data_IF_978483773926
#
_entry.id   IF_978483773926
#
_cell.length_a   1.000
_cell.length_b   1.000
_cell.length_c   1.000
_cell.angle_alpha   90.00
_cell.angle_beta   90.00
_cell.angle_gamma   90.00
#
_symmetry.space_group_name_H-M   'P 1'
#
loop_
_entity.id
_entity.type
_entity.pdbx_description
1 polymer ?
#
# COMPACT_ATOMS: atom_id res chain seq x y z
N UNK A 1 -19.03 -13.51 -14.00
CA UNK A 1 -17.83 -12.87 -14.45
C UNK A 1 -17.40 -11.91 -13.10
N UNK A 2 -16.49 -12.06 -12.77
CA UNK A 2 -16.36 -11.35 -11.18
C UNK A 2 -14.71 -10.31 -11.81
N UNK A 3 -14.81 -9.68 -12.78
CA UNK A 3 -13.85 -8.81 -13.18
C UNK A 3 -13.53 -7.51 -12.57
N UNK A 4 -14.19 -7.31 -11.24
CA UNK A 4 -13.73 -5.93 -10.47
C UNK A 4 -14.62 -4.93 -10.77
N UNK A 5 -13.52 -4.10 -10.63
CA UNK A 5 -14.35 -2.47 -10.96
C UNK A 5 -14.04 -1.80 -11.84
N UNK A 6 -13.32 -2.60 -12.73
CA UNK A 6 -12.98 -2.43 -14.57
C UNK A 6 -14.19 -3.57 -15.50
N UNK A 7 -14.70 -3.72 -14.99
CA UNK A 7 -15.62 -4.84 -16.11
C UNK A 7 -16.33 -3.82 -17.45
N UNK A 8 -15.82 -4.28 -18.21
CA UNK A 8 -16.44 -3.62 -20.17
C UNK A 8 -17.88 -3.24 -19.89
N UNK A 9 -18.46 -4.26 -19.02
CA UNK A 9 -19.90 -4.29 -19.15
C UNK A 9 -20.59 -2.92 -18.06
N UNK A 10 -19.57 -2.77 -17.56
CA UNK A 10 -20.63 -1.59 -16.34
C UNK A 10 -20.37 -0.46 -17.46
N UNK A 11 -19.59 -0.03 -18.17
CA UNK A 11 -19.45 1.29 -18.88
C UNK A 11 -21.07 1.30 -19.71
N UNK A 12 -21.50 0.83 -19.95
CA UNK A 12 -22.39 0.53 -20.64
C UNK A 12 -24.15 1.19 -20.29
N UNK A 13 -23.68 0.87 -18.80
CA UNK A 13 -25.36 0.62 -18.13
C UNK A 13 -25.58 2.39 -17.11
N UNK A 14 -24.77 3.67 -17.19
CA UNK A 14 -24.59 4.74 -16.71
C UNK A 14 -24.94 4.93 -15.36
N UNK A 15 -24.39 3.52 -14.79
CA UNK A 15 -24.26 3.29 -13.17
C UNK A 15 -23.09 4.06 -12.17
N UNK A 16 -23.45 5.14 -11.79
CA UNK A 16 -22.49 6.25 -11.39
C UNK A 16 -21.63 5.59 -10.24
N UNK A 17 -19.98 5.40 -10.48
CA UNK A 17 -19.32 4.92 -9.07
C UNK A 17 -19.12 6.22 -8.56
N UNK A 18 -19.57 6.14 -7.24
CA UNK A 18 -19.56 7.00 -6.15
C UNK A 18 -17.97 6.64 -5.86
N UNK A 19 -16.86 6.88 -6.50
CA UNK A 19 -15.54 7.40 -5.87
C UNK A 19 -16.10 8.24 -5.07
N UNK A 20 -15.60 7.51 -3.52
CA UNK A 20 -15.59 7.73 -2.20
C UNK A 20 -14.03 8.67 -2.15
N UNK A 21 -13.59 9.87 -3.04
CA UNK A 21 -12.38 10.12 -2.75
C UNK A 21 -11.94 10.18 -1.05
N UNK A 22 -11.20 8.99 -0.79
CA UNK A 22 -11.02 8.94 0.77
C UNK A 22 -10.23 9.63 1.27
N UNK A 23 -9.42 10.29 0.42
CA UNK A 23 -8.33 11.92 0.94
C UNK A 23 -6.82 11.13 1.16
N UNK A 24 -6.68 9.63 0.90
CA UNK A 24 -6.06 8.89 1.37
C UNK A 24 -5.17 8.44 0.14
N UNK A 25 -3.71 8.19 -0.30
CA UNK A 25 -3.26 7.12 -1.30
C UNK A 25 -2.40 5.98 -0.43
N UNK A 26 -2.81 4.87 -1.07
CA UNK A 26 -2.25 3.67 -0.69
C UNK A 26 -0.92 3.08 -1.54
N UNK A 27 0.35 3.77 -0.92
CA UNK A 27 1.51 3.32 -1.27
C UNK A 27 1.76 1.68 -1.16
N UNK A 28 1.92 0.93 -2.25
CA UNK A 28 2.43 -0.55 -2.38
C UNK A 28 3.75 -0.39 -3.06
N UNK A 29 4.30 -1.30 -2.32
CA UNK A 29 5.88 -1.82 -2.71
C UNK A 29 6.41 -3.22 -2.18
N UNK A 30 6.94 -3.73 -2.59
CA UNK A 30 8.27 -4.96 -2.15
C UNK A 30 9.16 -4.85 -1.53
N UNK A 31 9.12 -5.24 -0.37
CA UNK A 31 10.15 -5.20 0.38
C UNK A 31 10.97 -6.25 1.45
N UNK A 32 12.16 -6.14 1.31
CA UNK A 32 13.31 -7.07 1.77
C UNK A 32 13.21 -7.02 3.18
N UNK A 33 13.37 -7.60 4.32
CA UNK A 33 13.04 -7.29 5.49
C UNK A 33 14.31 -8.04 6.10
N UNK A 34 15.18 -7.25 7.18
CA UNK A 34 16.23 -8.24 8.14
C UNK A 34 16.04 -9.60 8.41
N UNK A 35 15.05 -9.37 8.98
CA UNK A 35 14.21 -10.62 10.12
C UNK A 35 12.99 -10.95 9.29
N UNK A 36 13.14 -12.62 9.24
CA UNK A 36 12.10 -13.15 8.76
C UNK A 36 10.58 -13.11 8.87
N UNK A 37 9.17 -12.86 8.50
CA UNK A 37 8.05 -12.12 8.34
C UNK A 37 7.16 -13.38 9.22
N UNK A 38 7.99 -14.87 9.27
CA UNK A 38 7.27 -15.72 10.06
C UNK A 38 5.71 -16.47 9.57
N UNK A 39 5.51 -15.81 8.14
CA UNK A 39 4.11 -16.01 8.22
C UNK A 39 3.17 -15.12 9.01
N UNK A 40 3.41 -13.84 9.49
CA UNK A 40 2.90 -13.11 10.15
C UNK A 40 2.53 -11.88 9.27
N UNK A 41 1.18 -11.60 9.10
CA UNK A 41 0.81 -10.02 8.81
C UNK A 41 0.79 -8.64 9.93
N UNK A 42 1.42 -8.13 9.93
CA UNK A 42 2.17 -6.96 10.73
C UNK A 42 1.21 -5.97 10.06
N UNK A 43 0.51 -4.92 10.96
CA UNK A 43 -0.09 -3.58 10.83
C UNK A 43 0.01 -2.62 12.27
N UNK A 44 0.65 -1.69 11.80
CA UNK A 44 0.61 -0.11 12.84
C UNK A 44 -0.08 0.63 12.37
N UNK A 45 -0.65 1.69 13.22
CA UNK A 45 -1.37 2.73 12.98
C UNK A 45 -0.83 3.81 13.33
N UNK A 46 -0.32 4.62 12.53
CA UNK A 46 0.52 5.84 12.95
C UNK A 46 -0.13 6.91 12.42
N UNK A 47 0.49 8.63 12.89
CA UNK A 47 -0.27 9.83 12.79
C UNK A 47 -0.85 10.08 11.31
N UNK A 48 0.08 9.20 10.31
CA UNK A 48 -0.10 10.00 9.19
C UNK A 48 -0.90 8.66 8.35
N UNK A 49 -1.38 7.61 8.91
CA UNK A 49 -2.16 6.37 8.24
C UNK A 49 -1.57 5.15 8.69
N UNK A 50 -2.17 3.88 8.34
CA UNK A 50 -1.84 2.08 8.74
C UNK A 50 -0.70 2.11 7.61
N UNK A 51 0.18 1.46 8.38
CA UNK A 51 1.35 0.77 7.44
C UNK A 51 1.23 -1.15 8.13
N UNK A 52 0.89 -1.37 6.50
CA UNK A 52 0.76 -2.90 6.75
C UNK A 52 1.86 -3.38 6.50
N UNK A 53 2.38 -4.90 6.55
CA UNK A 53 3.70 -5.57 5.98
C UNK A 53 2.58 -6.73 5.96
N UNK A 54 2.47 -7.67 4.49
CA UNK A 54 1.61 -8.60 3.88
C UNK A 54 3.33 -9.89 3.59
N UNK A 55 3.34 -10.70 4.51
CA UNK A 55 4.22 -11.82 4.33
C UNK A 55 3.74 -12.47 2.53
N UNK A 56 4.98 -12.48 2.28
CA UNK A 56 5.00 -12.92 1.09
C UNK A 56 5.42 -14.88 1.11
N UNK A 57 5.68 -15.76 -0.28
CA UNK A 57 6.25 -17.04 -0.22
C UNK A 57 8.43 -17.15 0.15
N UNK A 58 8.69 -15.87 0.04
CA UNK A 58 10.46 -15.97 0.53
C UNK A 58 9.66 -15.08 2.04
N UNK A 59 10.53 -16.09 2.94
CA UNK A 59 10.71 -15.68 4.61
C UNK A 59 11.07 -14.34 4.66
N UNK A 60 11.87 -13.41 4.06
CA UNK A 60 12.18 -12.07 4.04
C UNK A 60 11.67 -10.99 3.52
N UNK A 61 10.58 -11.46 2.23
CA UNK A 61 9.77 -10.73 1.47
C UNK A 61 8.68 -10.09 1.69
N UNK A 62 8.16 -9.15 2.25
CA UNK A 62 6.95 -8.50 2.45
C UNK A 62 6.22 -7.35 1.48
N UNK A 63 5.09 -7.59 0.87
CA UNK A 63 4.23 -6.36 0.50
C UNK A 63 3.44 -5.93 1.42
N UNK A 64 4.47 -4.70 1.43
CA UNK A 64 4.02 -3.15 2.46
C UNK A 64 2.70 -2.69 1.48
N UNK A 65 1.35 -2.30 2.46
CA UNK A 65 0.31 -1.35 2.20
C UNK A 65 0.50 -0.42 3.09
N UNK A 66 1.04 0.97 2.44
CA UNK A 66 0.92 2.01 3.49
C UNK A 66 -0.18 3.51 3.21
N UNK A 67 -1.22 3.34 3.71
CA UNK A 67 -2.08 4.56 3.62
C UNK A 67 -1.67 5.75 3.98
N UNK A 68 -1.51 7.05 3.60
CA UNK A 68 -0.86 7.98 3.80
C UNK A 68 -1.59 9.22 3.02
N UNK A 69 -1.80 10.09 3.08
CA UNK A 69 -2.08 11.89 2.99
C UNK A 69 -1.65 12.00 1.43
N UNK A 70 -2.26 12.40 0.23
CA UNK A 70 -2.05 11.97 -1.27
C UNK A 70 -0.36 13.16 -1.65
N UNK A 71 -0.41 14.09 -0.72
CA UNK A 71 0.93 14.71 -0.90
C UNK A 71 2.17 13.87 -0.33
N UNK A 72 2.17 13.33 0.95
CA UNK A 72 3.06 12.95 1.53
C UNK A 72 3.42 11.29 0.30
N UNK A 73 2.29 10.65 0.08
CA UNK A 73 2.78 9.37 -1.24
C UNK A 73 3.31 10.40 -1.85
N UNK A 74 3.28 11.12 -2.56
CA UNK A 74 4.12 11.92 -4.16
C UNK A 74 5.40 11.72 -3.36
N UNK A 75 5.64 12.14 -2.32
CA UNK A 75 6.87 12.55 -2.00
C UNK A 75 7.71 11.24 -1.95
N UNK A 76 7.10 9.88 -1.06
CA UNK A 76 7.46 8.92 -1.24
C UNK A 76 7.90 8.20 -2.39
N UNK A 77 7.15 8.25 -3.38
CA UNK A 77 7.49 7.68 -4.60
C UNK A 77 8.50 8.48 -5.65
N UNK A 78 8.85 9.44 -4.90
CA UNK A 78 9.54 10.45 -5.68
C UNK A 78 11.19 10.09 -4.91
N UNK A 79 11.26 9.76 -3.82
CA UNK A 79 12.69 9.37 -2.88
C UNK A 79 13.60 8.53 -3.41
N UNK A 80 14.70 8.58 -3.10
CA UNK A 80 15.78 7.56 -3.34
C UNK A 80 15.34 5.93 -2.45
N UNK A 81 15.55 5.26 -3.00
CA UNK A 81 15.49 3.63 -2.36
C UNK A 81 16.02 3.89 -0.61
N UNK A 82 17.05 4.58 -0.68
CA UNK A 82 17.86 4.84 0.67
C UNK A 82 16.75 5.53 1.30
N UNK A 83 16.63 6.33 0.76
CA UNK A 83 15.53 7.56 1.85
C UNK A 83 14.18 6.58 1.95
N UNK A 84 14.00 6.11 0.98
CA UNK A 84 12.39 5.57 1.53
C UNK A 84 13.10 4.14 1.96
N UNK A 85 13.85 3.92 2.23
CA UNK A 85 14.03 2.47 3.52
C UNK A 85 14.14 2.62 4.18
N UNK A 86 15.03 3.64 4.57
CA UNK A 86 15.22 4.54 6.09
C UNK A 86 13.90 5.64 6.84
N UNK A 87 12.78 5.93 5.66
CA UNK A 87 11.57 6.19 6.07
C UNK A 87 10.40 5.75 6.47
N UNK A 88 10.71 4.16 6.09
CA UNK A 88 9.79 3.10 6.03
C UNK A 88 9.69 3.12 7.33
N UNK A 89 11.88 2.01 7.92
CA UNK A 89 12.16 1.61 8.97
C UNK A 89 11.88 2.82 10.32
N UNK A 90 11.69 3.93 10.16
CA UNK A 90 11.71 4.67 11.04
C UNK A 90 10.42 5.16 11.85
N UNK A 91 9.30 4.24 10.85
CA UNK A 91 7.61 4.66 10.66
C UNK A 91 7.32 2.78 11.52
N UNK A 92 7.83 1.82 11.31
CA UNK A 92 7.84 0.58 11.37
C UNK A 92 8.06 0.04 12.88
#
# INVERSE_FOLDING_TARGET
>A
GADGANSWLRNQMDIPLTHWDYGHHALVANVKTADPHHSIARQIFTPHGPLAFLPMSKPNMCSIVWSTEPNRAEELLVMSDEAFNKTLTSEF
#
